data_IF_611392349091
#
_entry.id   IF_611392349091
#
_cell.length_a   1.000
_cell.length_b   1.000
_cell.length_c   1.000
_cell.angle_alpha   90.00
_cell.angle_beta   90.00
_cell.angle_gamma   90.00
#
_symmetry.space_group_name_H-M   'P 1'
#
loop_
_entity.id
_entity.type
_entity.pdbx_description
1 polymer ?
#
# COMPACT_ATOMS: atom_id res chain seq x y z
N UNK A 1 3.82 -0.14 -18.77
CA UNK A 1 4.55 -0.44 -17.37
C UNK A 1 3.81 -1.10 -16.22
N UNK A 2 2.20 -0.55 -16.16
CA UNK A 2 1.48 -0.89 -15.42
C UNK A 2 0.91 -2.23 -14.87
N UNK A 3 0.98 -3.05 -16.71
CA UNK A 3 1.13 -4.12 -16.87
C UNK A 3 2.06 -5.20 -16.18
N UNK A 4 3.34 -4.44 -16.36
CA UNK A 4 4.56 -5.35 -15.48
C UNK A 4 4.25 -5.43 -14.28
N UNK A 5 4.42 -4.21 -13.66
CA UNK A 5 3.89 -4.01 -12.15
C UNK A 5 2.63 -5.02 -11.86
N UNK A 6 1.70 -4.92 -12.62
CA UNK A 6 0.71 -5.89 -12.07
C UNK A 6 0.74 -7.40 -12.02
N UNK A 7 1.65 -7.82 -13.16
CA UNK A 7 2.71 -8.98 -13.42
C UNK A 7 2.91 -9.58 -11.75
N UNK A 8 4.02 -8.61 -11.72
CA UNK A 8 5.46 -8.74 -10.69
C UNK A 8 4.25 -8.89 -9.62
N UNK A 9 3.28 -7.67 -8.72
CA UNK A 9 2.28 -8.48 -8.25
C UNK A 9 1.56 -10.10 -8.05
N UNK A 10 1.16 -9.89 -9.26
CA UNK A 10 0.45 -11.37 -9.18
C UNK A 10 1.19 -12.88 -8.61
N UNK A 11 2.52 -12.60 -9.43
CA UNK A 11 3.58 -13.16 -8.84
C UNK A 11 3.65 -12.86 -7.45
N UNK A 12 4.17 -11.99 -6.90
CA UNK A 12 4.25 -11.90 -5.41
C UNK A 12 3.29 -12.64 -4.78
N UNK A 13 1.61 -12.18 -4.55
CA UNK A 13 0.92 -12.70 -3.83
C UNK A 13 1.00 -14.41 -4.33
N UNK A 14 1.13 -15.33 -5.32
CA UNK A 14 1.42 -16.63 -5.43
C UNK A 14 2.78 -16.85 -4.48
N UNK A 15 3.88 -16.10 -4.55
CA UNK A 15 5.02 -16.72 -3.43
C UNK A 15 4.99 -16.47 -2.37
N UNK A 16 3.72 -15.49 -1.78
CA UNK A 16 3.53 -15.55 -0.33
C UNK A 16 1.77 -16.06 -0.14
N UNK A 17 1.82 -17.05 -0.59
CA UNK A 17 0.55 -17.59 -0.52
C UNK A 17 -0.61 -16.93 -0.02
N UNK A 18 -1.01 -16.34 -1.08
CA UNK A 18 -1.95 -14.88 -1.05
C UNK A 18 -3.03 -15.49 -1.90
N UNK A 19 -4.07 -16.17 -1.40
CA UNK A 19 -5.50 -16.54 -2.31
C UNK A 19 -6.58 -15.48 -2.80
N UNK A 20 -6.72 -15.01 -4.53
CA UNK A 20 -7.77 -14.36 -4.42
C UNK A 20 -8.92 -14.90 -5.26
N UNK A 21 -10.61 -14.97 -4.61
CA UNK A 21 -11.67 -15.97 -5.72
C UNK A 21 -11.04 -15.48 -7.18
N UNK A 22 -11.62 -16.11 -7.99
CA UNK A 22 -11.43 -16.35 -9.86
C UNK A 22 -12.63 -15.15 -9.87
N UNK A 23 -13.79 -15.10 -8.89
CA UNK A 23 -14.89 -14.34 -8.85
C UNK A 23 -14.52 -12.44 -9.07
N UNK A 24 -12.41 -12.17 -9.11
CA UNK A 24 -12.29 -10.94 -8.93
C UNK A 24 -10.93 -10.84 -9.68
N UNK A 25 -10.98 -9.71 -10.34
CA UNK A 25 -9.76 -9.17 -10.81
C UNK A 25 -9.04 -8.44 -10.09
N UNK A 26 -7.43 -8.19 -10.59
CA UNK A 26 -6.86 -6.65 -9.62
C UNK A 26 -6.62 -6.23 -10.85
N UNK A 27 -6.89 -4.76 -11.49
CA UNK A 27 -6.74 -4.24 -12.33
C UNK A 27 -6.20 -2.53 -12.21
N UNK A 28 -5.13 -2.67 -13.22
CA UNK A 28 -4.88 -1.05 -13.59
C UNK A 28 -5.29 0.12 -13.85
N UNK A 29 -5.54 1.04 -13.76
CA UNK A 29 -5.61 2.09 -14.25
C UNK A 29 -5.21 2.87 -15.25
N UNK A 30 -5.18 2.97 -16.63
CA UNK A 30 -3.95 2.98 -17.44
C UNK A 30 -3.19 4.52 -17.12
N UNK A 31 -4.30 5.42 -16.72
CA UNK A 31 -3.89 6.89 -16.63
C UNK A 31 -3.23 7.21 -15.21
N UNK A 32 -3.56 6.18 -14.78
CA UNK A 32 -3.15 6.84 -12.39
C UNK A 32 -2.05 6.27 -12.07
N UNK A 33 -1.58 4.41 -12.98
CA UNK A 33 -1.63 3.27 -12.44
C UNK A 33 -2.24 2.70 -11.01
N UNK A 34 -3.25 3.57 -10.69
CA UNK A 34 -4.08 3.46 -9.44
C UNK A 34 -4.61 1.46 -9.74
N UNK A 35 -4.57 0.98 -8.89
CA UNK A 35 -4.64 -0.45 -9.03
C UNK A 35 -6.26 -0.47 -8.07
N UNK A 36 -6.85 -1.29 -8.52
CA UNK A 36 -7.94 -1.72 -7.75
C UNK A 36 -8.55 -3.08 -7.96
N UNK A 37 -9.91 -3.50 -7.38
CA UNK A 37 -10.13 -5.33 -7.30
C UNK A 37 -11.32 -4.78 -8.38
N UNK A 38 -11.89 -5.29 -9.26
CA UNK A 38 -13.35 -5.57 -9.43
C UNK A 38 -14.20 -6.90 -9.86
N UNK A 39 -14.79 -7.11 -9.73
CA UNK A 39 -16.04 -8.11 -9.65
C UNK A 39 -16.18 -8.75 -11.10
N UNK A 40 -15.70 -9.63 -11.19
CA UNK A 40 -16.50 -10.21 -12.79
C UNK A 40 -17.74 -11.01 -12.72
N UNK A 41 -18.17 -10.71 -11.70
CA UNK A 41 -19.67 -11.96 -11.46
C UNK A 41 -20.36 -10.76 -10.06
N UNK A 42 -21.90 -11.45 -9.97
CA UNK A 42 -22.28 -10.76 -9.17
C UNK A 42 -21.53 -11.62 -7.58
N UNK A 43 -21.54 -11.12 -6.76
CA UNK A 43 -20.77 -11.57 -5.46
C UNK A 43 -22.00 -11.29 -3.85
N UNK A 44 -22.20 -12.47 -3.16
CA UNK A 44 -22.98 -12.38 -2.12
C UNK A 44 -22.27 -11.68 -0.94
N UNK A 45 -23.15 -11.28 0.22
CA UNK A 45 -23.04 -11.36 1.48
C UNK A 45 -22.41 -12.65 2.34
N UNK A 46 -20.86 -12.40 2.28
CA UNK A 46 -20.35 -13.28 2.75
C UNK A 46 -19.68 -14.16 2.21
N UNK A 47 -19.52 -14.08 0.88
CA UNK A 47 -18.63 -14.69 -0.13
C UNK A 47 -17.10 -14.35 0.61
N UNK A 48 -16.23 -15.63 0.21
CA UNK A 48 -14.84 -15.58 0.76
C UNK A 48 -14.19 -15.04 -0.46
N UNK A 49 -13.82 -13.59 -0.52
CA UNK A 49 -12.97 -12.85 -1.87
C UNK A 49 -11.52 -13.04 -1.73
N UNK A 50 -10.74 -12.85 -0.72
CA UNK A 50 -9.43 -13.61 -0.68
C UNK A 50 -9.07 -13.96 0.48
N UNK A 51 -7.59 -14.72 1.20
CA UNK A 51 -7.37 -14.88 1.84
C UNK A 51 -5.73 -14.59 2.43
N UNK A 52 -5.32 -14.02 2.83
CA UNK A 52 -4.31 -13.14 3.33
C UNK A 52 -3.26 -13.67 4.43
N UNK A 53 -2.21 -14.63 4.14
CA UNK A 53 -1.41 -15.21 5.26
C UNK A 53 -0.66 -14.25 6.38
N UNK A 54 -1.09 -14.26 7.39
CA UNK A 54 -0.50 -12.80 7.93
C UNK A 54 0.96 -12.81 8.15
N UNK A 55 1.67 -14.08 7.64
CA UNK A 55 3.08 -13.82 7.66
C UNK A 55 3.15 -12.94 5.94
N UNK A 56 2.50 -12.69 5.44
CA UNK A 56 2.58 -12.38 3.64
C UNK A 56 2.51 -10.40 4.21
N UNK A 57 1.55 -9.77 5.28
CA UNK A 57 1.74 -8.85 6.13
C UNK A 57 3.11 -7.96 6.34
N UNK A 58 3.40 -6.98 5.89
CA UNK A 58 4.24 -6.43 6.09
C UNK A 58 4.16 -5.33 7.63
N UNK A 59 4.73 -5.93 8.38
CA UNK A 59 4.35 -5.44 9.76
C UNK A 59 6.23 -5.44 10.44
N UNK A 60 6.06 -5.27 11.63
CA UNK A 60 7.64 -5.01 12.12
C UNK A 60 8.67 -5.93 12.54
N UNK A 61 7.43 -7.01 12.91
CA UNK A 61 7.55 -8.58 13.03
C UNK A 61 8.09 -9.39 12.06
N UNK A 62 7.50 -8.86 10.94
CA UNK A 62 7.61 -9.40 9.56
C UNK A 62 8.50 -9.61 8.78
N UNK A 63 9.20 -8.05 8.86
CA UNK A 63 10.30 -7.43 8.19
C UNK A 63 11.27 -7.69 8.78
N UNK A 64 12.33 -7.62 7.36
CA UNK A 64 13.69 -7.75 7.56
C UNK A 64 14.53 -6.46 8.69
N UNK A 65 14.09 -5.66 8.95
CA UNK A 65 14.12 -4.36 9.95
C UNK A 65 13.94 -4.86 11.10
N UNK A 66 13.21 -6.08 11.65
CA UNK A 66 12.57 -5.98 13.06
C UNK A 66 13.55 -5.61 13.88
N UNK A 67 14.81 -6.52 14.03
CA UNK A 67 15.95 -6.03 15.19
C UNK A 67 16.08 -4.77 15.55
N UNK A 68 16.38 -4.40 14.21
CA UNK A 68 16.99 -2.89 14.34
C UNK A 68 15.91 -1.46 14.70
N UNK A 69 14.78 -2.12 14.37
CA UNK A 69 13.67 -0.97 14.98
C UNK A 69 13.25 -1.65 16.48
N UNK A 70 13.57 -3.23 17.12
CA UNK A 70 13.16 -3.49 18.86
C UNK A 70 14.51 -2.94 19.46
N UNK A 71 15.93 -2.50 18.46
CA UNK A 71 17.03 -2.17 19.38
C UNK A 71 17.03 -0.80 19.40
N UNK A 72 16.20 0.05 18.70
CA UNK A 72 15.53 1.13 18.31
C UNK A 72 14.56 1.90 19.68
N UNK A 73 13.86 1.10 20.27
CA UNK A 73 12.66 1.23 20.81
C UNK A 73 11.56 2.40 20.05
N UNK A 74 11.84 2.10 18.69
CA UNK A 74 10.66 2.56 17.80
C UNK A 74 9.07 1.72 17.88
N UNK A 75 8.63 2.71 17.94
CA UNK A 75 6.78 1.88 18.17
C UNK A 75 6.27 2.59 17.49
N UNK A 76 4.27 2.16 17.29
CA UNK A 76 3.76 2.54 16.31
C UNK A 76 3.70 2.50 14.79
N UNK A 77 3.11 3.95 14.52
CA UNK A 77 3.35 4.63 12.92
C UNK A 77 4.62 4.40 12.79
N UNK A 78 5.46 4.95 13.59
CA UNK A 78 7.65 5.29 13.47
C UNK A 78 7.67 4.10 13.00
N UNK A 79 7.94 3.12 13.77
CA UNK A 79 8.21 1.92 13.29
C UNK A 79 8.02 1.49 12.07
N UNK A 80 6.37 1.40 11.65
CA UNK A 80 5.92 0.78 10.68
C UNK A 80 6.67 1.71 9.52
N UNK A 81 6.98 3.04 9.40
CA UNK A 81 7.19 4.02 8.53
C UNK A 81 8.74 3.49 8.05
N UNK A 82 9.42 3.34 9.11
CA UNK A 82 10.62 3.35 8.96
C UNK A 82 10.66 1.29 8.42
N UNK A 83 9.88 0.65 8.61
CA UNK A 83 10.15 -0.89 8.03
C UNK A 83 9.99 -0.34 6.56
N UNK A 84 8.71 0.26 6.10
CA UNK A 84 8.67 0.52 4.96
C UNK A 84 9.20 1.37 3.99
N UNK A 85 10.21 2.33 4.96
CA UNK A 85 11.45 2.83 4.22
C UNK A 85 12.94 1.58 3.86
N UNK A 86 12.96 0.66 4.65
CA UNK A 86 14.14 -0.38 4.67
C UNK A 86 13.81 -1.19 3.58
N UNK A 87 12.41 -1.85 3.31
CA UNK A 87 12.04 -2.95 2.37
C UNK A 87 12.21 -2.23 1.31
N UNK A 88 11.54 -0.86 1.10
CA UNK A 88 12.02 0.04 -0.12
C UNK A 88 13.35 0.04 -0.77
N UNK A 89 14.29 -0.01 0.26
CA UNK A 89 15.35 0.32 0.18
C UNK A 89 16.47 -0.51 -0.49
N UNK A 90 15.84 -2.12 -0.02
CA UNK A 90 16.47 -3.19 -0.31
C UNK A 90 15.71 -3.69 -2.13
N UNK A 91 15.34 -3.15 -2.29
CA UNK A 91 14.40 -2.96 -3.99
C UNK A 91 14.05 -4.98 -4.35
N UNK A 92 14.63 -5.38 -5.29
CA UNK A 92 14.50 -6.42 -5.49
C UNK A 92 14.86 -7.49 -4.56
N UNK A 93 15.70 -7.32 -3.38
CA UNK A 93 15.69 -8.10 -2.24
C UNK A 93 14.99 -8.14 -1.37
N UNK A 94 14.03 -7.23 -1.36
CA UNK A 94 12.92 -7.27 -0.44
C UNK A 94 11.90 -8.49 -1.08
N UNK A 95 11.36 -9.41 0.21
CA UNK A 95 10.20 -10.22 -0.03
C UNK A 95 9.42 -9.22 -0.53
N UNK A 96 8.74 -8.55 0.19
CA UNK A 96 7.54 -7.25 0.14
C UNK A 96 7.97 -6.24 -1.38
N UNK A 97 8.63 -6.46 -2.05
CA UNK A 97 9.17 -5.55 -3.41
C UNK A 97 8.08 -5.81 -4.67
N UNK A 98 7.72 -7.05 -4.96
CA UNK A 98 6.46 -7.11 -5.91
C UNK A 98 4.79 -5.89 -5.20
N UNK A 99 4.54 -6.33 -4.06
CA UNK A 99 3.83 -5.56 -3.08
C UNK A 99 3.96 -3.91 -3.57
N UNK A 100 5.04 -3.65 -3.24
CA UNK A 100 5.96 -1.87 -2.48
C UNK A 100 5.47 -1.70 -4.02
N UNK A 101 6.08 -2.05 -5.25
CA UNK A 101 6.05 -1.33 -6.80
C UNK A 101 4.29 -1.14 -6.82
N UNK A 102 3.12 -1.31 -6.31
CA UNK A 102 1.90 -1.04 -6.41
C UNK A 102 1.96 -0.06 -5.83
N UNK A 103 2.46 0.60 -4.66
CA UNK A 103 2.09 1.89 -3.87
C UNK A 103 2.74 2.69 -4.93
N UNK A 104 1.83 4.00 -4.98
CA UNK A 104 2.39 5.05 -5.32
C UNK A 104 3.03 5.90 -4.42
N UNK A 105 3.99 6.72 -5.29
CA UNK A 105 5.01 7.45 -4.27
C UNK A 105 4.60 8.68 -3.81
N UNK A 106 3.27 8.87 -3.96
CA UNK A 106 2.22 10.14 -3.12
C UNK A 106 0.70 9.89 -3.40
N UNK A 107 0.55 10.37 -2.47
CA UNK A 107 -1.13 10.75 -2.13
C UNK A 107 -1.71 11.71 -2.26
N UNK A 108 -3.22 12.31 -2.97
CA UNK A 108 -3.47 13.54 -3.15
C UNK A 108 -4.16 14.02 -1.48
N UNK A 109 -3.43 13.73 -0.50
CA UNK A 109 -3.35 14.42 0.88
C UNK A 109 -3.19 15.64 1.12
N UNK A 110 -4.37 16.74 1.41
CA UNK A 110 -4.33 18.09 1.73
C UNK A 110 -2.73 18.68 2.63
N UNK A 111 -2.61 17.32 3.40
CA UNK A 111 -1.11 17.66 4.23
C UNK A 111 0.28 17.79 3.18
N UNK A 112 0.11 17.13 2.15
CA UNK A 112 1.36 17.13 0.93
C UNK A 112 1.12 18.11 0.12
N UNK A 113 -0.38 19.16 -0.04
CA UNK A 113 -0.05 20.44 -1.02
C UNK A 113 0.09 21.58 -0.79
N UNK A 114 0.50 22.19 -1.90
CA UNK A 114 1.44 23.71 -1.63
C UNK A 114 0.33 24.19 -0.87
N UNK A 115 0.71 25.19 -0.07
CA UNK A 115 -0.01 26.54 1.12
C UNK A 115 -1.24 27.40 0.19
N UNK A 116 -0.51 27.77 -1.42
CA UNK A 116 -1.92 28.15 -2.11
C UNK A 116 -2.69 26.91 -2.93
N UNK A 117 -2.79 25.91 -2.81
CA UNK A 117 -3.77 24.86 -3.20
C UNK A 117 -4.61 24.62 -1.69
N UNK A 118 -3.91 24.76 -0.65
CA UNK A 118 -4.60 24.90 0.56
C UNK A 118 -5.59 26.23 0.95
N UNK A 119 -4.73 27.26 0.32
CA UNK A 119 -5.56 28.29 0.19
C UNK A 119 -6.76 28.50 -0.40
N UNK A 120 -6.83 28.19 -1.92
CA UNK A 120 -8.10 28.20 -2.75
C UNK A 120 -9.09 26.90 -2.82
N UNK A 121 -8.66 25.50 -2.27
CA UNK A 121 -9.27 24.49 -2.59
C UNK A 121 -9.93 24.00 -1.16
N UNK A 122 -9.39 24.25 0.14
CA UNK A 122 -10.24 24.26 1.47
C UNK A 122 -10.18 25.31 2.14
N UNK A 123 -10.21 27.01 1.53
CA UNK A 123 -11.06 27.72 2.02
C UNK A 123 -12.42 27.45 2.86
N UNK A 124 -13.20 27.92 3.76
CA UNK A 124 -13.78 27.77 5.00
C UNK A 124 -14.05 26.03 5.23
N UNK A 125 -13.02 25.30 4.81
CA UNK A 125 -13.73 23.98 5.92
C UNK A 125 -12.45 23.91 6.77
N UNK A 126 -12.69 22.68 7.65
CA UNK A 126 -12.15 22.94 9.15
C UNK A 126 -10.90 22.81 8.87
N UNK A 127 -10.03 22.05 8.07
CA UNK A 127 -9.31 21.76 7.08
C UNK A 127 -8.27 23.19 7.17
N UNK A 128 -8.65 23.78 6.82
CA UNK A 128 -8.07 25.39 6.25
C UNK A 128 -7.60 25.53 7.56
N UNK A 129 -8.44 25.57 8.36
CA UNK A 129 -8.47 26.36 9.99
C UNK A 129 -6.76 25.37 10.66
N UNK A 130 -6.13 24.67 9.89
CA UNK A 130 -4.78 24.34 10.81
C UNK A 130 -3.99 25.06 11.79
N UNK A 131 -4.77 24.79 12.79
CA UNK A 131 -4.29 25.73 13.85
C UNK A 131 -3.14 27.10 14.06
N UNK A 132 -3.89 27.95 14.43
CA UNK A 132 -3.28 29.14 14.99
C UNK A 132 -2.54 29.25 16.17
#
# INVERSE_FOLDING_TARGET
MATRKLRAFKNWMKSQHVECSDALDVVVTTNSSAVSVRALCDLNVGDLVATIPKESCLTVKTSGARQMIEESELEGILALAVVIMYERSLGPLSPWFGYLQLIPYSEPIPLLWSLSQIDSLLAGTELHKADS
#
